data_IF_501282421954
#
_entry.id   IF_501282421954
#
_cell.length_a   1.000
_cell.length_b   1.000
_cell.length_c   1.000
_cell.angle_alpha   90.00
_cell.angle_beta   90.00
_cell.angle_gamma   90.00
#
_symmetry.space_group_name_H-M   'P 1'
#
loop_
_entity.id
_entity.type
_entity.pdbx_description
1 polymer ?
#
# COMPACT_ATOMS: atom_id res chain seq x y z
N UNK A 1 29.24 -7.38 51.99
CA UNK A 1 30.21 -7.00 51.15
C UNK A 1 29.75 -7.57 49.93
N UNK A 2 29.35 -6.86 48.69
CA UNK A 2 29.24 -6.79 47.04
C UNK A 2 30.08 -8.31 46.28
N UNK A 3 29.05 -8.81 45.69
CA UNK A 3 29.44 -8.12 44.36
C UNK A 3 28.22 -8.19 43.11
N UNK A 4 27.72 -7.29 42.48
CA UNK A 4 26.82 -7.23 41.37
C UNK A 4 27.23 -8.36 40.26
N UNK A 5 26.01 -8.72 39.18
CA UNK A 5 26.09 -9.08 37.64
C UNK A 5 24.73 -9.06 37.79
N UNK A 6 23.85 -7.72 37.20
CA UNK A 6 24.46 -7.36 35.56
C UNK A 6 23.69 -8.49 34.87
N UNK A 7 22.27 -7.80 34.26
CA UNK A 7 21.16 -8.26 33.45
C UNK A 7 20.10 -7.18 33.37
N UNK A 8 20.68 -6.85 31.80
CA UNK A 8 19.50 -6.12 31.21
C UNK A 8 18.97 -7.41 30.14
N UNK A 9 18.24 -7.23 29.46
CA UNK A 9 17.39 -6.45 28.44
C UNK A 9 16.14 -5.82 28.46
N UNK A 10 16.04 -4.40 28.05
CA UNK A 10 15.43 -4.01 26.84
C UNK A 10 13.72 -4.63 27.42
N UNK A 11 12.39 -3.19 27.64
CA UNK A 11 11.82 -2.69 26.95
C UNK A 11 11.22 -3.83 25.65
N UNK A 12 9.58 -3.72 26.74
CA UNK A 12 8.67 -3.98 25.32
C UNK A 12 7.76 -2.78 25.38
N UNK A 13 8.13 -1.66 23.92
CA UNK A 13 7.30 -1.59 23.57
C UNK A 13 6.06 -2.37 23.41
N UNK A 14 4.80 -1.75 23.64
CA UNK A 14 3.94 -2.33 23.44
C UNK A 14 3.23 -2.08 21.53
N UNK A 15 4.10 -2.25 20.70
CA UNK A 15 3.85 -2.24 19.55
C UNK A 15 2.75 -3.10 18.78
N UNK A 16 1.25 -2.70 19.15
CA UNK A 16 0.84 -3.29 18.65
C UNK A 16 0.91 -3.38 16.96
N UNK A 17 1.37 -4.72 16.18
CA UNK A 17 1.69 -4.46 14.87
C UNK A 17 0.44 -3.96 14.32
N UNK A 18 0.57 -3.01 13.21
CA UNK A 18 -0.61 -2.48 12.41
C UNK A 18 -1.08 -4.21 11.42
N UNK A 19 -2.75 -4.29 12.15
CA UNK A 19 -3.42 -5.16 10.96
C UNK A 19 -4.36 -4.76 9.83
N UNK A 20 -3.96 -4.99 8.30
CA UNK A 20 -4.23 -4.78 7.26
C UNK A 20 -5.77 -5.12 7.42
N UNK A 21 -7.13 -4.06 7.27
CA UNK A 21 -8.09 -4.40 7.21
C UNK A 21 -8.64 -5.56 5.93
N UNK A 22 -8.42 -6.68 5.48
CA UNK A 22 -8.32 -7.34 4.40
C UNK A 22 -6.60 -8.52 4.54
N UNK A 23 -6.51 -9.21 5.29
CA UNK A 23 -5.02 -9.98 5.02
C UNK A 23 -5.30 -11.38 4.65
N UNK A 24 -6.17 -11.01 3.76
CA UNK A 24 -6.52 -12.84 3.14
C UNK A 24 -5.87 -12.32 1.77
N UNK A 25 -4.85 -13.89 1.67
CA UNK A 25 -3.97 -13.38 0.31
C UNK A 25 -4.25 -13.24 -1.11
N UNK A 26 -4.21 -12.46 -2.08
CA UNK A 26 -4.98 -13.17 -3.20
C UNK A 26 -3.93 -13.91 -4.67
N UNK A 27 -5.12 -14.85 -4.44
CA UNK A 27 -5.02 -15.92 -5.32
C UNK A 27 -4.32 -16.06 -6.88
N UNK A 28 -3.25 -15.20 -7.36
CA UNK A 28 -2.44 -15.81 -8.07
C UNK A 28 -3.17 -16.33 -9.96
N UNK A 29 -4.45 -15.64 -9.72
CA UNK A 29 -4.86 -16.23 -11.26
C UNK A 29 -5.47 -15.12 -11.96
N UNK A 30 -5.39 -13.97 -11.77
CA UNK A 30 -6.00 -12.60 -13.01
C UNK A 30 -4.61 -11.61 -13.88
N UNK A 31 -3.33 -11.99 -13.54
CA UNK A 31 -1.91 -11.46 -14.44
C UNK A 31 -1.57 -12.28 -15.55
N UNK A 32 -3.07 -12.86 -16.22
CA UNK A 32 -2.66 -13.00 -17.58
C UNK A 32 -3.31 -12.06 -18.48
N UNK A 33 -4.26 -11.11 -18.13
CA UNK A 33 -4.69 -9.79 -19.09
C UNK A 33 -4.13 -8.97 -18.87
N UNK A 34 -2.89 -8.50 -18.51
CA UNK A 34 -2.58 -7.08 -18.50
C UNK A 34 -1.52 -6.79 -19.99
N UNK A 35 -1.24 -7.61 -20.08
CA UNK A 35 -0.45 -7.17 -21.62
C UNK A 35 -0.40 -7.45 -23.45
N UNK A 36 -2.42 -6.46 -22.87
CA UNK A 36 -2.71 -6.27 -24.38
C UNK A 36 -3.75 -4.88 -24.32
N UNK A 37 -2.86 -3.77 -23.70
CA UNK A 37 -3.71 -2.37 -24.00
C UNK A 37 -2.37 -1.54 -24.69
N UNK A 38 -2.27 -1.83 -25.81
CA UNK A 38 -1.43 -1.15 -26.88
C UNK A 38 -2.20 0.34 -27.07
N UNK A 39 -1.86 1.19 -26.99
CA UNK A 39 -2.32 2.91 -27.52
C UNK A 39 -3.53 3.11 -27.04
N UNK A 40 -4.14 3.63 -25.99
CA UNK A 40 -5.21 4.69 -25.42
C UNK A 40 -5.00 5.76 -25.42
N UNK A 41 -5.31 6.77 -26.55
CA UNK A 41 -5.27 8.29 -26.57
C UNK A 41 -6.88 8.57 -25.93
N UNK A 42 -6.79 8.70 -24.92
CA UNK A 42 -7.86 9.02 -23.43
C UNK A 42 -7.02 9.68 -22.76
N UNK A 43 -7.77 11.28 -22.73
CA UNK A 43 -7.22 12.54 -21.72
C UNK A 43 -6.37 11.55 -20.09
N UNK A 44 -5.29 11.79 -20.95
CA UNK A 44 -4.67 11.20 -19.77
C UNK A 44 -4.31 12.48 -18.39
N UNK A 45 -5.98 12.19 -17.64
CA UNK A 45 -6.38 12.64 -16.58
C UNK A 45 -4.58 12.26 -15.82
N UNK A 46 -3.94 12.63 -15.36
CA UNK A 46 -3.02 12.84 -14.64
C UNK A 46 -3.10 11.83 -13.57
N UNK A 47 -2.81 10.37 -13.02
CA UNK A 47 -3.00 9.55 -12.23
C UNK A 47 -3.06 10.52 -10.92
N UNK A 48 -4.18 10.28 -9.96
CA UNK A 48 -4.15 11.41 -8.73
C UNK A 48 -3.28 10.30 -7.76
N UNK A 49 -3.00 9.43 -7.66
CA UNK A 49 -2.01 8.63 -6.97
C UNK A 49 -0.73 8.14 -7.96
N UNK A 50 0.77 8.65 -7.76
CA UNK A 50 1.81 7.82 -8.21
C UNK A 50 2.48 7.31 -6.93
N UNK A 51 3.60 6.40 -7.56
CA UNK A 51 4.76 5.77 -6.45
C UNK A 51 4.98 6.85 -5.83
N UNK A 52 5.42 6.55 -4.76
CA UNK A 52 6.22 7.90 -3.85
C UNK A 52 5.06 8.84 -3.19
N UNK A 53 4.14 8.97 -3.31
CA UNK A 53 3.31 9.71 -2.53
C UNK A 53 2.95 9.17 -1.34
N UNK A 54 3.20 9.90 -0.65
CA UNK A 54 2.67 9.77 1.05
C UNK A 54 1.38 10.74 1.20
N UNK A 55 0.56 9.15 1.86
CA UNK A 55 -1.01 9.43 1.63
C UNK A 55 -1.21 8.94 3.14
N UNK A 56 -2.56 9.24 3.68
CA UNK A 56 -3.36 9.14 4.94
C UNK A 56 -4.45 8.75 4.98
N UNK A 57 -5.25 7.37 5.54
CA UNK A 57 -6.35 6.88 5.38
C UNK A 57 -7.18 7.76 5.70
N UNK A 58 -8.28 8.68 5.43
CA UNK A 58 -8.96 10.03 5.81
C UNK A 58 -10.28 9.41 6.81
N UNK A 59 -10.74 8.20 6.92
CA UNK A 59 -11.20 6.61 7.77
C UNK A 59 -10.64 6.63 8.81
N UNK A 60 -9.57 6.38 9.13
CA UNK A 60 -8.46 6.10 10.28
C UNK A 60 -8.44 7.53 11.52
N UNK A 61 -8.86 7.00 12.73
CA UNK A 61 -9.19 7.12 14.09
C UNK A 61 -7.87 8.02 13.82
N UNK A 62 -6.70 7.38 13.99
CA UNK A 62 -5.29 8.04 14.07
C UNK A 62 -4.60 7.83 12.36
N UNK A 63 -4.48 8.78 11.63
CA UNK A 63 -3.75 8.79 10.32
C UNK A 63 -2.37 8.55 10.96
N UNK A 64 -1.74 6.86 9.75
CA UNK A 64 -0.21 6.87 9.98
C UNK A 64 -0.02 7.58 8.73
N UNK A 65 1.68 7.09 8.81
CA UNK A 65 1.94 7.49 6.88
C UNK A 65 2.09 6.71 6.20
N UNK A 66 1.25 6.21 5.05
CA UNK A 66 1.32 5.43 4.14
C UNK A 66 2.15 5.88 3.12
N UNK A 67 2.95 5.27 2.12
CA UNK A 67 3.54 5.70 0.54
C UNK A 67 2.92 4.21 -0.06
N UNK A 68 2.21 5.03 -1.46
CA UNK A 68 1.96 4.96 -2.37
C UNK A 68 3.22 3.91 -2.82
N UNK A 69 3.25 2.56 -3.29
CA UNK A 69 3.63 1.63 -4.10
C UNK A 69 3.82 0.77 -4.59
N UNK A 70 2.58 1.17 -5.74
CA UNK A 70 1.68 0.70 -6.94
C UNK A 70 0.42 0.80 -6.68
N UNK A 71 0.34 1.47 -8.22
CA UNK A 71 -1.27 1.93 -8.59
C UNK A 71 -1.43 0.76 -9.77
N UNK A 72 -2.00 -0.63 -9.74
CA UNK A 72 -2.50 -1.38 -10.53
C UNK A 72 -2.81 -0.51 -11.73
N UNK A 73 -4.08 0.35 -11.90
CA UNK A 73 -5.15 1.02 -12.70
C UNK A 73 -5.82 0.14 -12.63
N UNK A 74 -6.70 -0.58 -11.62
CA UNK A 74 -7.69 -1.61 -11.46
C UNK A 74 -8.63 -0.74 -10.95
N UNK A 75 -10.15 -1.15 -11.00
CA UNK A 75 -10.97 -0.84 -10.43
C UNK A 75 -11.64 -1.82 -8.83
N UNK A 76 -12.20 -0.98 -7.83
CA UNK A 76 -12.30 -1.29 -6.76
C UNK A 76 -12.97 -2.94 -6.89
N UNK A 77 -13.85 -3.19 -7.95
CA UNK A 77 -14.76 -4.30 -8.15
C UNK A 77 -13.95 -4.94 -9.12
N UNK A 78 -12.46 -5.01 -9.55
CA UNK A 78 -11.90 -5.54 -9.96
C UNK A 78 -11.01 -6.37 -9.34
N UNK A 79 -10.57 -5.97 -8.44
CA UNK A 79 -9.37 -6.62 -6.89
C UNK A 79 -10.07 -7.18 -6.38
N UNK A 80 -10.19 -8.71 -6.25
CA UNK A 80 -10.24 -9.95 -5.20
C UNK A 80 -9.42 -10.11 -4.54
N UNK A 81 -9.61 -10.16 -3.49
CA UNK A 81 -9.65 -10.99 -2.09
C UNK A 81 -9.48 -12.21 -1.89
N UNK A 82 -8.70 -12.87 -1.36
CA UNK A 82 -8.96 -14.89 -1.54
C UNK A 82 -9.69 -15.25 -1.04
N UNK A 83 -10.84 -14.27 -0.06
CA UNK A 83 -11.83 -14.98 0.30
C UNK A 83 -13.05 -14.94 -1.15
N UNK A 84 -13.05 -13.85 -2.28
CA UNK A 84 -13.65 -14.16 -3.26
C UNK A 84 -14.18 -12.32 -2.90
N UNK A 85 -14.44 -11.38 -1.95
CA UNK A 85 -14.67 -10.50 -1.69
C UNK A 85 -13.70 -9.53 -2.73
N UNK A 86 -14.75 -8.21 -3.26
CA UNK A 86 -13.92 -7.75 -4.06
C UNK A 86 -13.42 -6.44 -2.99
N UNK A 87 -12.78 -5.09 -2.97
CA UNK A 87 -12.20 -4.00 -2.66
C UNK A 87 -14.04 -3.51 -2.42
N UNK A 88 -14.26 -3.47 -3.54
CA UNK A 88 -15.69 -2.68 -3.29
C UNK A 88 -16.15 -3.28 -2.34
N UNK A 89 -16.85 -4.46 -2.47
CA UNK A 89 -17.54 -4.88 -1.26
C UNK A 89 -17.29 -4.97 0.55
N UNK A 90 -15.47 -4.54 0.32
CA UNK A 90 -15.65 -4.76 1.49
C UNK A 90 -15.35 -3.11 2.09
N UNK A 91 -15.58 -2.17 1.04
CA UNK A 91 -15.43 -1.02 1.28
C UNK A 91 -16.71 -0.10 0.43
N UNK A 92 -18.09 -0.53 0.32
CA UNK A 92 -19.15 -0.48 -0.21
C UNK A 92 -19.59 0.99 -0.41
N UNK A 93 -18.60 2.03 0.88
CA UNK A 93 -18.94 3.19 0.82
C UNK A 93 -18.59 4.20 -0.60
N UNK A 94 -17.32 3.64 -0.97
CA UNK A 94 -16.83 4.20 -2.47
C UNK A 94 -17.35 3.67 -3.54
N UNK A 95 -17.78 4.07 -4.95
CA UNK A 95 -18.15 3.69 -6.10
C UNK A 95 -17.31 2.60 -6.21
N UNK A 96 -17.60 1.64 -7.20
CA UNK A 96 -17.16 -0.07 -7.38
C UNK A 96 -16.11 0.30 -8.82
N UNK A 97 -16.13 1.53 -9.40
CA UNK A 97 -14.98 2.51 -10.49
C UNK A 97 -14.36 2.65 -10.07
N UNK A 98 -14.00 3.03 -8.50
CA UNK A 98 -12.93 3.52 -7.98
C UNK A 98 -11.44 3.08 -7.99
N UNK A 99 -10.55 3.79 -8.52
CA UNK A 99 -9.23 3.04 -8.44
C UNK A 99 -8.39 2.91 -7.47
N UNK A 100 -7.84 1.94 -7.40
CA UNK A 100 -7.29 1.32 -6.34
C UNK A 100 -5.52 1.20 -6.45
N UNK A 101 -5.05 1.94 -4.80
CA UNK A 101 -4.16 2.28 -4.68
C UNK A 101 -3.63 1.24 -3.62
N UNK A 102 -2.29 0.73 -3.89
CA UNK A 102 -1.70 -0.23 -2.93
C UNK A 102 -0.71 0.89 -2.00
N UNK A 103 -0.83 0.47 -0.99
CA UNK A 103 -0.13 1.14 0.09
C UNK A 103 0.83 0.49 1.07
N UNK A 104 1.76 1.09 1.89
CA UNK A 104 2.65 0.51 2.92
C UNK A 104 2.80 1.60 3.73
N UNK A 105 3.01 1.10 5.05
CA UNK A 105 3.18 2.21 5.81
C UNK A 105 4.48 2.59 5.88
N UNK A 106 5.08 3.58 6.17
CA UNK A 106 6.17 4.78 5.82
C UNK A 106 7.51 3.40 6.34
N UNK A 107 7.31 3.55 8.09
CA UNK A 107 8.26 3.06 8.75
C UNK A 107 8.35 1.62 8.33
N UNK A 108 7.45 0.68 7.87
CA UNK A 108 7.77 -0.83 7.37
C UNK A 108 8.55 -0.61 5.65
N UNK A 109 8.17 0.05 4.87
CA UNK A 109 8.83 0.50 3.93
C UNK A 109 10.37 0.47 3.84
N UNK A 110 10.37 1.45 4.97
CA UNK A 110 11.91 2.20 4.91
C UNK A 110 12.94 1.57 5.78
N UNK A 111 12.38 0.45 6.31
CA UNK A 111 12.85 -0.96 6.83
C UNK A 111 13.47 -2.05 5.92
N UNK A 112 12.48 -2.25 4.97
CA UNK A 112 12.96 -3.13 3.69
C UNK A 112 13.60 -2.51 2.75
N UNK A 113 13.09 -1.24 2.29
CA UNK A 113 13.74 -0.49 1.28
C UNK A 113 14.28 0.92 1.98
N UNK A 114 14.79 1.18 2.31
CA UNK A 114 15.46 2.78 3.13
C UNK A 114 15.68 3.79 2.38
N UNK A 115 16.16 3.39 0.53
CA UNK A 115 15.89 4.51 -0.35
C UNK A 115 14.96 4.18 -1.45
N UNK A 116 13.91 4.04 -1.02
CA UNK A 116 12.23 4.08 -1.82
C UNK A 116 12.20 5.32 -2.68
N UNK A 117 12.81 6.83 -1.85
CA UNK A 117 12.45 7.81 -2.20
C UNK A 117 13.47 8.00 -3.29
N UNK A 118 14.52 7.53 -3.68
CA UNK A 118 15.28 7.32 -4.64
C UNK A 118 14.57 6.30 -6.15
N UNK A 119 14.21 5.99 -5.71
CA UNK A 119 13.75 4.93 -7.18
C UNK A 119 12.49 5.57 -8.13
N UNK A 120 12.59 5.41 -9.24
CA UNK A 120 11.71 5.76 -10.13
C UNK A 120 10.69 4.75 -10.71
N UNK A 121 10.65 3.86 -10.09
CA UNK A 121 10.16 2.62 -10.78
C UNK A 121 8.53 1.89 -9.06
N UNK A 122 7.59 1.71 -9.17
CA UNK A 122 7.25 1.59 -8.30
C UNK A 122 7.49 -0.32 -7.89
N UNK A 123 6.90 -0.10 -6.37
CA UNK A 123 6.71 -1.89 -5.89
C UNK A 123 6.23 -2.71 -6.67
N UNK A 124 6.45 -3.93 -7.13
CA UNK A 124 5.63 -4.97 -7.66
C UNK A 124 4.50 -5.48 -6.50
N UNK A 125 3.70 -5.91 -6.16
CA UNK A 125 2.64 -6.18 -5.41
C UNK A 125 3.26 -7.90 -5.50
N UNK A 126 3.86 -8.58 -6.41
CA UNK A 126 4.26 -9.92 -5.73
C UNK A 126 5.74 -9.94 -4.92
N UNK A 127 6.43 -8.80 -5.49
CA UNK A 127 7.61 -8.71 -4.71
C UNK A 127 7.26 -8.41 -3.20
N UNK A 128 6.12 -7.69 -3.27
CA UNK A 128 5.89 -7.25 -1.61
C UNK A 128 4.96 -8.69 -0.83
N UNK A 129 4.56 -9.75 -1.55
CA UNK A 129 3.98 -10.57 -1.22
C UNK A 129 5.22 -11.60 -0.54
N UNK A 130 6.12 -12.04 -1.76
CA UNK A 130 7.31 -12.73 -1.48
C UNK A 130 8.33 -12.43 -0.35
N UNK A 131 8.60 -11.14 -0.34
CA UNK A 131 9.02 -10.64 1.03
C UNK A 131 8.42 -10.24 1.95
N UNK A 132 7.01 -11.10 2.45
CA UNK A 132 6.08 -10.64 3.26
C UNK A 132 5.62 -9.73 3.74
N UNK A 133 6.27 -8.11 3.21
CA UNK A 133 5.59 -6.69 3.44
C UNK A 133 4.37 -6.43 3.78
N UNK A 134 3.67 -6.06 4.92
CA UNK A 134 2.42 -5.84 5.08
C UNK A 134 2.10 -4.76 4.01
N UNK A 135 1.23 -5.01 2.99
CA UNK A 135 0.90 -4.35 2.29
C UNK A 135 -0.83 -4.13 2.11
N UNK A 136 -1.99 -2.75 1.88
CA UNK A 136 -2.90 -3.04 1.92
C UNK A 136 -3.48 -2.15 0.52
N UNK A 137 -4.58 -2.68 -0.28
CA UNK A 137 -5.40 -1.93 -1.20
C UNK A 137 -6.24 -0.94 -0.33
N UNK A 138 -6.53 0.37 -1.28
CA UNK A 138 -7.71 1.43 -0.56
C UNK A 138 -8.15 2.08 -1.89
N UNK A 139 -9.33 1.82 -1.75
CA UNK A 139 -10.34 3.37 -3.06
C UNK A 139 -9.38 4.52 -2.95
N UNK A 140 -8.92 5.22 -4.24
CA UNK A 140 -8.32 6.07 -4.49
C UNK A 140 -9.10 7.35 -3.33
N UNK A 141 -10.43 7.13 -3.51
CA UNK A 141 -11.16 8.33 -2.62
C UNK A 141 -11.43 8.21 -1.52
N UNK A 142 -10.35 7.52 -1.00
CA UNK A 142 -10.41 7.04 1.28
C UNK A 142 -8.82 7.57 1.21
N UNK A 143 -8.14 7.52 0.26
CA UNK A 143 -6.75 8.24 0.75
C UNK A 143 -7.03 9.74 0.52
N UNK A 144 -5.98 10.65 1.33
CA UNK A 144 -5.64 11.95 1.48
C UNK A 144 -4.00 11.79 1.25
N UNK A 145 -3.62 12.73 0.36
CA UNK A 145 -2.22 13.28 -0.15
C UNK A 145 -2.13 13.87 0.99
N UNK A 146 -0.91 13.44 1.54
CA UNK A 146 -0.45 14.36 2.49
C UNK A 146 1.18 14.99 1.67
N UNK A 147 1.80 14.49 1.46
CA UNK A 147 3.43 14.89 0.54
C UNK A 147 3.35 13.85 -0.60
N UNK A 148 3.53 14.93 -1.75
CA UNK A 148 3.79 14.87 -3.05
C UNK A 148 4.56 13.79 -3.16
N UNK A 149 4.93 12.56 -4.14
CA UNK A 149 6.15 11.98 -4.52
C UNK A 149 7.07 12.56 -5.60
N UNK A 150 8.39 12.08 -4.33
CA UNK A 150 9.72 12.78 -5.46
C UNK A 150 9.89 12.66 -7.28
N UNK A 151 8.91 12.33 -7.49
CA UNK A 151 8.36 11.78 -8.77
C UNK A 151 7.71 12.77 -9.64
N UNK A 152 7.49 14.17 -8.73
CA UNK A 152 6.75 15.11 -9.44
C UNK A 152 7.65 16.06 -9.82
N UNK A 153 8.73 16.58 -9.03
CA UNK A 153 9.80 17.88 -9.05
C UNK A 153 10.62 17.72 -10.26
N UNK A 154 9.96 16.81 -11.44
CA UNK A 154 10.91 17.09 -12.61
C UNK A 154 9.95 18.26 -13.63
#
# INVERSE_FOLDING_TARGET
MTKKGGGAPTERYDEEPWQPPGAEEPLQRSLDLALQREDDDGDEEEPEFIYGDIVHDDEADEPIALVVVNVPGLEADEWEFGDGDTLADKIPKYPDDDFVVVVVPLDVLEDYLPNWDEREVPIDIEQLVEDKIPFAPFPSLQLVRVEDSHLRDD
#
